data_IF_711989465197
#
_entry.id   IF_711989465197
#
_cell.length_a   1.000
_cell.length_b   1.000
_cell.length_c   1.000
_cell.angle_alpha   90.00
_cell.angle_beta   90.00
_cell.angle_gamma   90.00
#
_symmetry.space_group_name_H-M   'P 1'
#
loop_
_entity.id
_entity.type
_entity.pdbx_description
1 polymer ?
#
# COMPACT_ATOMS: atom_id res chain seq x y z
N UNK A 1 -14.61 -1.76 -2.22
CA UNK A 1 -13.67 -1.46 -0.96
C UNK A 1 -13.73 -3.24 -0.89
N UNK A 2 -12.94 -4.19 -1.33
CA UNK A 2 -12.60 -5.45 -0.89
C UNK A 2 -11.47 -5.00 0.36
N UNK A 3 -12.20 -5.14 1.48
CA UNK A 3 -11.37 -5.13 3.04
C UNK A 3 -10.09 -5.69 3.18
N UNK A 4 -8.79 -5.25 2.87
CA UNK A 4 -7.70 -5.87 3.12
C UNK A 4 -8.26 -6.50 5.30
N UNK A 5 -7.73 -8.00 5.12
CA UNK A 5 -8.49 -8.46 5.80
C UNK A 5 -7.68 -8.30 7.19
N UNK A 6 -7.47 -7.77 8.16
CA UNK A 6 -6.42 -7.39 9.01
C UNK A 6 -7.10 -8.62 9.90
N UNK A 7 -5.75 -9.23 9.79
CA UNK A 7 -5.48 -10.94 10.32
C UNK A 7 -5.19 -10.03 11.48
N UNK A 8 -6.50 -9.99 12.75
CA UNK A 8 -6.21 -9.70 14.58
C UNK A 8 -5.98 -10.80 14.69
N UNK A 9 -4.24 -11.25 14.19
CA UNK A 9 -3.80 -12.34 15.25
C UNK A 9 -3.77 -11.58 16.33
N UNK A 10 -4.68 -12.84 17.50
CA UNK A 10 -4.19 -12.70 18.65
C UNK A 10 -2.91 -13.15 19.12
N UNK A 11 -2.06 -12.49 19.79
CA UNK A 11 -0.88 -12.61 20.12
C UNK A 11 -0.66 -13.36 21.57
N UNK A 12 -0.05 -14.25 21.66
CA UNK A 12 -0.06 -14.90 22.64
C UNK A 12 2.17 -14.68 23.05
N UNK A 13 2.33 -13.94 23.26
CA UNK A 13 3.43 -13.61 23.55
C UNK A 13 3.92 -14.62 24.73
N UNK A 14 4.50 -15.92 24.16
CA UNK A 14 4.92 -16.57 25.33
C UNK A 14 6.47 -16.57 24.42
N UNK A 15 7.20 -16.40 25.64
CA UNK A 15 8.70 -16.49 25.58
C UNK A 15 9.75 -15.68 25.59
N UNK A 16 9.87 -14.49 25.36
CA UNK A 16 10.64 -13.42 25.83
C UNK A 16 11.21 -13.41 27.02
N UNK A 17 12.08 -14.13 27.64
CA UNK A 17 12.91 -14.07 28.60
C UNK A 17 13.84 -13.19 28.83
N UNK A 18 14.17 -12.15 27.98
CA UNK A 18 14.80 -10.87 28.19
C UNK A 18 14.04 -10.06 28.08
N UNK A 19 13.52 -8.74 28.26
CA UNK A 19 13.33 -7.45 27.50
C UNK A 19 14.19 -7.08 26.97
N UNK A 20 13.92 -6.64 25.36
CA UNK A 20 14.74 -5.60 24.61
C UNK A 20 15.05 -4.60 24.92
N UNK A 21 16.01 -3.86 24.57
CA UNK A 21 16.28 -2.41 25.01
C UNK A 21 15.05 -2.00 24.40
N UNK A 22 14.41 -0.65 24.50
CA UNK A 22 13.36 0.27 23.91
C UNK A 22 13.22 0.24 22.93
N UNK A 23 14.63 1.05 22.40
CA UNK A 23 14.93 1.19 20.89
C UNK A 23 15.35 0.03 19.63
N UNK A 24 15.13 -1.46 20.14
CA UNK A 24 15.94 -2.25 19.24
C UNK A 24 15.07 -2.64 18.23
N UNK A 25 15.08 -2.14 17.16
CA UNK A 25 14.29 -2.98 16.18
C UNK A 25 13.51 -2.37 15.64
N UNK A 26 13.49 -0.77 16.28
CA UNK A 26 12.10 0.26 16.13
C UNK A 26 12.99 1.21 14.53
N UNK A 27 11.99 1.12 13.68
CA UNK A 27 12.78 1.74 12.14
C UNK A 27 12.92 2.91 12.15
N UNK A 28 13.96 3.60 11.10
CA UNK A 28 14.42 5.18 11.42
C UNK A 28 13.57 5.88 10.69
N UNK A 29 12.74 6.68 11.32
CA UNK A 29 12.12 7.96 10.97
C UNK A 29 12.29 8.46 9.89
N UNK A 30 11.35 8.89 9.13
CA UNK A 30 11.84 10.36 8.19
C UNK A 30 12.31 11.70 8.94
N UNK A 31 13.74 11.74 8.36
CA UNK A 31 14.90 13.11 8.88
C UNK A 31 13.53 14.44 8.98
N UNK A 32 14.06 15.06 9.79
CA UNK A 32 12.88 16.43 9.78
C UNK A 32 13.12 17.48 8.34
N UNK A 33 14.16 17.23 7.77
CA UNK A 33 14.82 17.46 6.52
C UNK A 33 13.91 16.78 5.44
N UNK A 34 13.81 15.44 5.51
CA UNK A 34 13.13 14.77 4.78
C UNK A 34 11.46 14.93 4.38
N UNK A 35 11.17 15.55 5.91
CA UNK A 35 10.07 15.88 5.83
C UNK A 35 9.76 17.34 5.00
N UNK A 36 10.37 18.36 5.28
CA UNK A 36 11.00 19.43 4.94
C UNK A 36 10.64 19.03 3.23
N UNK A 37 11.27 18.45 2.71
CA UNK A 37 11.27 18.54 1.38
C UNK A 37 10.05 17.95 0.50
N UNK A 38 9.92 16.52 1.43
CA UNK A 38 8.18 16.40 0.91
C UNK A 38 7.16 17.28 1.14
N UNK A 39 6.82 18.02 2.33
CA UNK A 39 6.16 19.49 2.23
C UNK A 39 6.28 20.54 0.90
N UNK A 40 7.79 20.81 0.60
CA UNK A 40 8.62 21.76 -0.32
C UNK A 40 7.12 21.62 -0.98
N UNK A 41 6.86 22.62 -2.05
CA UNK A 41 6.34 22.85 -3.45
C UNK A 41 7.31 22.41 -4.57
N UNK A 42 8.39 21.57 -4.52
CA UNK A 42 8.92 20.90 -5.45
C UNK A 42 8.16 21.44 -6.85
N UNK A 43 8.86 21.52 -8.23
CA UNK A 43 8.02 22.22 -9.09
C UNK A 43 6.99 20.74 -9.36
N UNK A 44 6.08 21.40 -9.45
CA UNK A 44 5.02 20.20 -9.59
C UNK A 44 5.49 19.41 -11.07
N UNK A 45 5.72 17.97 -10.98
CA UNK A 45 5.73 17.21 -11.91
C UNK A 45 4.61 16.91 -12.91
N UNK A 46 4.28 17.54 -13.79
CA UNK A 46 3.23 17.59 -15.06
C UNK A 46 3.44 16.64 -15.68
N UNK A 47 2.42 15.65 -16.11
CA UNK A 47 2.19 14.55 -17.16
C UNK A 47 1.74 15.34 -18.34
N UNK A 48 2.56 14.58 -19.29
CA UNK A 48 1.77 15.09 -20.89
C UNK A 48 0.79 15.17 -20.89
N UNK A 49 0.05 16.19 -21.68
CA UNK A 49 -1.06 16.54 -21.76
C UNK A 49 -2.16 15.19 -22.42
N UNK A 50 -1.33 14.74 -23.92
CA UNK A 50 -1.65 13.75 -23.81
C UNK A 50 -2.22 12.95 -22.75
N UNK A 51 -1.13 12.32 -21.83
CA UNK A 51 -1.22 11.36 -21.30
C UNK A 51 -2.20 12.02 -19.68
N UNK A 52 -2.20 13.31 -19.40
CA UNK A 52 -3.10 13.94 -18.57
C UNK A 52 -4.99 13.54 -19.04
N UNK A 53 -5.01 13.79 -20.37
CA UNK A 53 -6.00 13.26 -20.30
C UNK A 53 -6.89 12.32 -21.01
N UNK A 54 -5.88 11.18 -20.57
CA UNK A 54 -6.57 9.57 -20.75
C UNK A 54 -6.50 9.67 -19.13
N UNK A 55 -5.51 9.59 -18.09
CA UNK A 55 -5.27 9.36 -17.11
C UNK A 55 -6.77 10.46 -15.83
N UNK A 56 -7.05 11.43 -16.48
CA UNK A 56 -8.37 12.01 -16.29
C UNK A 56 -9.42 11.04 -16.16
N UNK A 57 -9.70 10.41 -17.41
CA UNK A 57 -10.94 9.51 -17.94
C UNK A 57 -10.63 8.05 -16.90
N UNK A 58 -9.41 8.06 -16.47
CA UNK A 58 -8.95 6.87 -15.80
C UNK A 58 -9.70 7.01 -14.25
N UNK A 59 -9.45 8.25 -13.68
CA UNK A 59 -10.23 8.44 -12.44
C UNK A 59 -11.63 8.74 -12.46
N UNK A 60 -11.73 9.50 -13.60
CA UNK A 60 -13.62 10.11 -13.64
C UNK A 60 -14.39 8.55 -13.71
N UNK A 61 -13.69 7.40 -14.41
CA UNK A 61 -14.23 5.98 -14.54
C UNK A 61 -13.77 5.50 -13.20
N UNK A 62 -13.23 5.52 -12.02
CA UNK A 62 -13.11 4.80 -10.81
C UNK A 62 -13.62 5.80 -9.75
N UNK A 63 -13.99 6.84 -10.16
CA UNK A 63 -14.78 7.29 -9.20
C UNK A 63 -16.64 7.16 -9.48
N UNK A 64 -16.82 6.96 -10.59
CA UNK A 64 -17.99 5.98 -11.03
C UNK A 64 -18.24 5.35 -10.90
N UNK A 65 -17.29 4.11 -10.27
CA UNK A 65 -17.31 2.71 -10.13
C UNK A 65 -17.39 2.48 -8.39
N UNK A 66 -16.35 3.68 -8.09
CA UNK A 66 -16.75 4.09 -6.32
C UNK A 66 -18.05 3.95 -6.20
N UNK A 67 -18.73 5.11 -6.35
CA UNK A 67 -19.55 6.13 -6.58
C UNK A 67 -20.73 4.43 -6.30
N UNK A 68 -21.18 3.52 -7.46
CA UNK A 68 -21.42 2.54 -7.74
C UNK A 68 -21.54 1.65 -6.30
N UNK A 69 -20.40 1.11 -6.28
CA UNK A 69 -20.16 0.46 -5.25
C UNK A 69 -20.46 0.59 -3.80
N UNK A 70 -20.71 1.81 -3.30
CA UNK A 70 -20.92 2.06 -2.32
C UNK A 70 -22.44 2.64 -2.39
N UNK A 71 -23.10 2.86 -3.17
CA UNK A 71 -24.70 2.46 -3.47
C UNK A 71 -25.32 1.30 -3.56
N UNK A 72 -24.19 -0.14 -3.76
CA UNK A 72 -24.44 -1.57 -3.92
C UNK A 72 -24.41 -1.11 -2.80
N UNK A 73 -23.35 -1.40 -1.65
CA UNK A 73 -23.47 -1.31 -0.20
C UNK A 73 -24.77 -0.97 0.26
N UNK A 74 -25.18 0.09 0.18
CA UNK A 74 -25.94 0.09 0.70
C UNK A 74 -27.31 -0.63 0.63
N UNK A 75 -27.72 -0.47 -0.78
CA UNK A 75 -28.97 -1.55 -0.83
C UNK A 75 -28.77 -2.66 -0.45
N UNK A 76 -27.88 -3.88 -0.32
CA UNK A 76 -27.52 -4.73 0.50
C UNK A 76 -27.50 -4.36 1.68
N UNK A 77 -27.27 -3.62 2.50
CA UNK A 77 -27.67 -3.12 3.48
C UNK A 77 -29.50 -2.58 4.32
N UNK A 78 -30.03 -2.50 3.28
CA UNK A 78 -31.49 -2.70 3.20
C UNK A 78 -32.56 -4.24 2.34
N UNK A 79 -31.43 -5.10 2.19
CA UNK A 79 -31.85 -6.65 1.97
C UNK A 79 -32.41 -5.83 0.48
N UNK A 80 -32.38 -4.99 -0.45
CA UNK A 80 -32.48 -4.90 -1.75
C UNK A 80 -31.67 -5.83 -2.47
N UNK A 81 -31.61 -6.95 -2.82
CA UNK A 81 -30.51 -8.20 -3.18
C UNK A 81 -30.47 -7.55 -4.81
N UNK A 82 -31.75 -7.55 -5.28
CA UNK A 82 -31.70 -7.32 -6.83
C UNK A 82 -31.17 -6.37 -7.71
N UNK A 83 -31.63 -5.16 -6.87
CA UNK A 83 -30.73 -4.31 -7.27
C UNK A 83 -29.78 -3.94 -6.97
N UNK A 84 -28.89 -4.29 -5.62
CA UNK A 84 -27.76 -4.35 -5.61
C UNK A 84 -27.18 -5.28 -6.58
N UNK A 85 -27.34 -6.78 -7.08
CA UNK A 85 -26.90 -7.11 -8.03
C UNK A 85 -26.43 -6.57 -9.83
N UNK A 86 -28.25 -5.73 -9.79
CA UNK A 86 -27.77 -5.23 -10.72
C UNK A 86 -26.82 -3.92 -11.03
N UNK A 87 -26.28 -3.38 -9.72
CA UNK A 87 -24.82 -2.31 -10.06
C UNK A 87 -23.42 -3.27 -10.20
N UNK A 88 -23.56 -4.53 -10.14
CA UNK A 88 -22.71 -4.88 -10.55
C UNK A 88 -22.09 -4.94 -12.00
N UNK A 89 -23.03 -4.83 -13.34
CA UNK A 89 -22.75 -4.61 -14.43
C UNK A 89 -22.19 -2.97 -14.52
N UNK A 90 -22.99 -2.15 -13.83
CA UNK A 90 -22.91 -0.90 -13.96
C UNK A 90 -21.02 -1.06 -13.55
N UNK A 91 -20.75 -1.27 -12.45
CA UNK A 91 -19.67 -1.00 -12.21
C UNK A 91 -18.44 -1.15 -12.96
N UNK A 92 -18.71 -2.80 -13.34
CA UNK A 92 -18.05 -3.80 -14.90
C UNK A 92 -17.52 -2.35 -16.09
N UNK A 93 -18.67 -1.65 -16.19
CA UNK A 93 -18.98 -0.91 -17.19
C UNK A 93 -17.48 0.08 -17.06
N UNK A 94 -18.36 0.73 -16.17
CA UNK A 94 -17.02 2.03 -14.90
C UNK A 94 -15.89 1.47 -14.68
N UNK A 95 -15.46 0.41 -14.50
CA UNK A 95 -14.06 -0.07 -14.40
C UNK A 95 -13.44 -0.92 -15.90
N UNK A 96 -13.96 -1.49 -16.92
CA UNK A 96 -14.02 -1.52 -18.33
C UNK A 96 -13.51 0.15 -18.91
N UNK A 97 -14.08 1.12 -18.84
CA UNK A 97 -14.05 2.14 -19.48
C UNK A 97 -12.62 2.73 -18.75
N UNK A 98 -12.30 3.02 -17.75
CA UNK A 98 -10.77 3.19 -17.28
C UNK A 98 -9.58 2.08 -17.64
N UNK A 99 -10.13 1.14 -17.67
CA UNK A 99 -9.11 0.25 -18.24
C UNK A 99 -8.81 0.16 -19.94
N UNK A 100 -9.42 0.51 -20.78
CA UNK A 100 -9.39 0.70 -21.83
C UNK A 100 -8.71 2.25 -21.93
N UNK A 101 -8.86 3.72 -21.09
CA UNK A 101 -7.70 4.10 -21.66
C UNK A 101 -6.15 4.04 -21.00
N UNK A 102 -6.29 3.25 -20.00
CA UNK A 102 -4.78 2.81 -19.55
C UNK A 102 -4.13 2.05 -20.99
N UNK A 103 -4.87 1.02 -21.59
CA UNK A 103 -4.77 -0.12 -22.36
C UNK A 103 -4.23 0.26 -23.42
N UNK A 104 -4.60 1.73 -24.28
CA UNK A 104 -4.51 2.39 -25.36
C UNK A 104 -3.00 3.40 -24.91
N UNK A 105 -2.62 3.37 -23.76
CA UNK A 105 -1.46 3.79 -23.20
C UNK A 105 0.29 2.76 -23.28
N UNK A 106 -0.24 1.62 -23.28
CA UNK A 106 0.76 0.59 -23.10
C UNK A 106 1.49 0.42 -24.45
N UNK A 107 1.16 0.63 -25.85
CA UNK A 107 2.00 0.74 -27.28
C UNK A 107 2.94 1.85 -26.85
N UNK A 108 2.73 2.63 -26.28
CA UNK A 108 3.56 3.93 -26.01
C UNK A 108 4.68 4.21 -24.73
N UNK A 109 4.50 3.13 -23.67
CA UNK A 109 5.09 3.26 -22.76
C UNK A 109 6.91 4.00 -23.23
N UNK A 110 7.36 2.85 -24.03
CA UNK A 110 8.80 3.21 -24.33
C UNK A 110 9.16 4.64 -24.40
N UNK A 111 7.85 5.17 -25.18
CA UNK A 111 8.27 6.70 -25.69
C UNK A 111 7.78 7.78 -24.53
N UNK A 112 7.21 7.51 -23.44
CA UNK A 112 6.74 8.58 -22.22
C UNK A 112 7.59 8.96 -21.37
N UNK A 113 7.79 9.77 -20.61
CA UNK A 113 8.80 10.37 -19.71
C UNK A 113 8.15 9.67 -18.47
N UNK A 114 9.05 9.72 -17.83
CA UNK A 114 9.64 8.66 -16.08
C UNK A 114 8.06 9.76 -15.30
N UNK A 115 7.93 9.78 -15.45
CA UNK A 115 6.86 10.77 -14.70
C UNK A 115 5.33 10.10 -15.30
N UNK A 116 5.24 9.93 -16.17
CA UNK A 116 4.23 9.59 -17.15
C UNK A 116 3.87 7.91 -17.08
N UNK A 117 4.88 7.45 -17.14
CA UNK A 117 4.57 5.79 -16.65
C UNK A 117 4.24 5.42 -15.33
N UNK A 118 5.19 6.35 -14.64
CA UNK A 118 4.60 6.14 -13.04
C UNK A 118 3.68 6.10 -12.89
N UNK A 119 2.63 7.33 -13.22
CA UNK A 119 0.96 7.66 -13.04
C UNK A 119 0.01 6.35 -13.98
N UNK A 120 0.74 5.49 -15.00
CA UNK A 120 0.15 4.89 -15.80
C UNK A 120 0.36 3.09 -14.84
N UNK A 121 1.81 3.15 -14.70
CA UNK A 121 1.95 1.36 -13.64
C UNK A 121 0.96 1.47 -12.44
N UNK A 122 0.96 3.10 -11.39
CA UNK A 122 0.48 3.17 -10.44
C UNK A 122 -1.65 2.92 -10.54
N UNK A 123 -2.28 3.40 -11.56
CA UNK A 123 -3.29 3.01 -12.16
C UNK A 123 -3.61 1.52 -12.46
N UNK A 124 -2.36 1.00 -13.33
CA UNK A 124 -2.64 -0.02 -13.56
C UNK A 124 -2.99 -0.99 -12.08
N UNK A 125 -2.15 -0.84 -11.87
CA UNK A 125 -1.84 -1.78 -10.11
C UNK A 125 -2.79 -1.62 -9.18
N UNK A 126 -3.42 -0.17 -9.29
CA UNK A 126 -4.94 -0.42 -8.66
C UNK A 126 -6.17 -1.09 -8.75
N UNK A 127 -5.89 -0.96 -10.25
CA UNK A 127 -6.58 -2.03 -10.78
C UNK A 127 -6.84 -3.79 -10.87
N UNK A 128 -5.77 -4.04 -11.39
CA UNK A 128 -5.17 -5.45 -10.92
C UNK A 128 -5.72 -5.82 -9.38
N UNK A 129 -5.51 -5.03 -8.40
CA UNK A 129 -6.02 -5.42 -6.79
C UNK A 129 -7.71 -4.98 -6.99
N UNK A 130 -7.94 -3.74 -7.04
CA UNK A 130 -9.34 -3.55 -6.94
C UNK A 130 -9.58 -4.26 -7.48
N UNK A 131 -10.42 -4.79 -8.68
CA UNK A 131 -11.23 -5.12 -9.83
C UNK A 131 -10.42 -6.71 -10.68
N UNK A 132 -9.14 -7.00 -10.57
CA UNK A 132 -8.52 -8.02 -10.82
C UNK A 132 -8.15 -9.15 -10.25
N UNK A 133 -7.87 -8.72 -9.32
CA UNK A 133 -7.17 -10.63 -8.17
C UNK A 133 -6.17 -10.34 -8.24
N UNK A 134 -5.33 -9.46 -9.33
CA UNK A 134 -3.68 -10.10 -9.57
C UNK A 134 -2.43 -9.15 -8.98
N UNK A 135 -2.79 -9.77 -7.80
CA UNK A 135 -1.80 -9.71 -7.10
C UNK A 135 -0.16 -9.53 -7.38
N UNK A 136 0.35 -10.62 -8.08
CA UNK A 136 1.70 -10.95 -8.38
C UNK A 136 1.78 -9.51 -9.64
N UNK A 137 0.74 -9.07 -10.54
CA UNK A 137 0.87 -7.96 -11.44
C UNK A 137 0.81 -6.57 -10.70
N UNK A 138 0.23 -6.46 -9.77
CA UNK A 138 -0.18 -5.37 -9.09
C UNK A 138 1.34 -4.97 -8.32
N UNK A 139 2.22 -6.30 -7.65
CA UNK A 139 3.75 -6.22 -7.23
C UNK A 139 4.19 -5.73 -8.44
N UNK A 140 4.43 -5.87 -9.53
CA UNK A 140 5.22 -6.02 -10.68
C UNK A 140 5.28 -4.64 -11.46
N UNK A 141 3.83 -4.05 -10.93
CA UNK A 141 3.41 -2.45 -11.31
C UNK A 141 3.99 -1.79 -9.91
N UNK A 142 3.67 -1.58 -8.94
CA UNK A 142 4.08 -0.85 -7.99
C UNK A 142 5.42 -1.01 -7.86
N UNK A 143 6.25 -2.03 -7.73
CA UNK A 143 7.49 -2.04 -8.27
C UNK A 143 8.09 -0.98 -9.30
N UNK A 144 7.79 -1.16 -10.95
CA UNK A 144 8.31 0.17 -11.42
C UNK A 144 7.71 1.37 -11.27
N UNK A 145 6.51 1.75 -10.50
CA UNK A 145 6.42 3.14 -9.82
C UNK A 145 7.48 3.38 -8.71
N UNK A 146 8.34 3.02 -7.95
CA UNK A 146 8.78 3.27 -7.28
C UNK A 146 10.56 3.06 -8.24
N UNK A 147 10.60 2.63 -8.65
CA UNK A 147 11.45 2.21 -10.22
C UNK A 147 11.80 3.95 -10.74
N UNK A 148 10.64 4.28 -11.09
CA UNK A 148 11.03 5.18 -12.22
C UNK A 148 11.38 6.31 -11.47
N UNK A 149 12.32 7.33 -12.39
CA UNK A 149 13.22 8.17 -11.83
C UNK A 149 12.57 9.67 -11.56
N UNK A 150 11.60 10.03 -11.97
CA UNK A 150 10.29 10.99 -12.15
C UNK A 150 9.15 10.54 -10.86
N UNK A 151 9.20 9.55 -10.45
CA UNK A 151 8.37 9.57 -9.65
C UNK A 151 7.96 10.15 -8.69
N UNK A 152 6.62 11.41 -7.95
CA UNK A 152 6.66 11.70 -7.37
C UNK A 152 6.91 11.13 -6.07
N UNK A 153 7.36 12.07 -4.83
CA UNK A 153 7.66 11.48 -3.37
C UNK A 153 6.42 10.87 -2.61
N UNK A 154 5.33 11.81 -2.88
CA UNK A 154 3.91 11.06 -1.95
C UNK A 154 3.61 9.71 -3.52
N UNK A 155 3.65 9.52 -3.95
CA UNK A 155 3.43 8.33 -4.73
C UNK A 155 4.49 7.37 -4.63
N UNK A 156 5.74 7.74 -4.77
CA UNK A 156 6.16 6.71 -4.28
C UNK A 156 6.40 6.16 -2.83
N UNK A 157 6.22 6.75 -1.78
CA UNK A 157 6.19 6.84 -0.02
C UNK A 157 4.40 5.66 -0.32
N UNK A 158 3.52 6.23 -0.95
CA UNK A 158 2.23 5.27 -0.96
C UNK A 158 2.63 3.96 -1.65
N UNK A 159 3.35 3.93 -2.43
CA UNK A 159 3.40 2.73 -3.27
C UNK A 159 4.13 1.66 -2.35
N UNK A 160 5.44 2.12 -1.33
CA UNK A 160 6.01 1.48 -0.58
C UNK A 160 5.12 0.54 0.43
N UNK A 161 4.22 1.52 0.94
CA UNK A 161 3.39 1.04 1.89
C UNK A 161 2.53 0.13 1.38
N UNK A 162 1.94 0.21 0.22
CA UNK A 162 0.98 -0.97 -0.86
C UNK A 162 1.89 -2.40 -0.69
N UNK A 163 3.08 -2.11 -1.19
CA UNK A 163 4.32 -2.96 -1.47
C UNK A 163 4.12 -3.63 -0.05
N UNK A 164 4.73 -3.28 0.54
CA UNK A 164 4.73 -4.22 2.05
C UNK A 164 3.54 -4.76 2.58
N UNK A 165 2.51 -3.92 2.23
CA UNK A 165 1.12 -5.12 2.41
C UNK A 165 1.03 -6.60 1.43
N UNK A 166 0.96 -5.78 0.13
CA UNK A 166 1.06 -6.93 -0.55
C UNK A 166 2.14 -8.07 -0.02
N UNK A 167 3.44 -7.98 -0.08
CA UNK A 167 4.70 -9.21 -0.10
C UNK A 167 3.93 -9.45 1.36
N UNK A 168 3.40 -9.25 2.60
CA UNK A 168 2.95 -9.81 3.89
C UNK A 168 1.41 -10.46 3.41
N UNK A 169 1.06 -10.25 2.46
CA UNK A 169 -0.33 -11.06 1.74
C UNK A 169 -0.04 -12.34 1.47
N UNK A 170 1.01 -12.09 0.48
CA UNK A 170 1.67 -12.83 -0.02
C UNK A 170 2.85 -13.94 1.01
N UNK A 171 3.06 -13.93 2.04
CA UNK A 171 3.52 -14.62 3.06
C UNK A 171 5.12 -14.19 2.89
N UNK A 172 5.34 -13.30 1.99
CA UNK A 172 7.14 -12.73 1.98
C UNK A 172 6.94 -11.91 2.63
N UNK A 173 7.05 -11.97 3.88
CA UNK A 173 7.50 -11.18 5.31
C UNK A 173 8.88 -11.01 5.29
N UNK A 174 9.82 -11.49 4.33
CA UNK A 174 11.34 -10.40 4.89
C UNK A 174 11.43 -8.91 3.66
N UNK A 175 10.35 -9.71 2.47
CA UNK A 175 9.94 -8.36 1.14
C UNK A 175 9.23 -6.75 2.06
N UNK A 176 8.11 -7.58 2.90
CA UNK A 176 6.96 -7.11 3.66
C UNK A 176 7.35 -5.80 4.74
N UNK A 177 8.33 -6.58 5.65
CA UNK A 177 9.36 -5.47 6.84
C UNK A 177 10.21 -4.84 5.74
N UNK A 178 10.88 -5.26 4.82
CA UNK A 178 11.85 -4.31 4.11
C UNK A 178 11.32 -2.77 3.31
N UNK A 179 9.76 -3.24 2.65
CA UNK A 179 9.49 -1.87 2.12
C UNK A 179 8.60 -1.09 3.40
N UNK A 180 8.02 -1.86 4.26
CA UNK A 180 7.97 -1.26 5.71
C UNK A 180 8.81 -0.30 6.08
N UNK A 181 10.25 -0.51 5.99
CA UNK A 181 11.12 0.01 6.58
C UNK A 181 11.42 1.26 5.84
N UNK A 182 11.51 1.25 4.28
CA UNK A 182 11.54 2.14 3.26
C UNK A 182 10.59 3.16 3.52
N UNK A 183 9.56 2.81 3.73
CA UNK A 183 8.03 3.67 4.15
C UNK A 183 8.65 4.42 5.76
N UNK A 184 8.70 3.99 6.46
CA UNK A 184 9.24 4.66 7.41
C UNK A 184 10.22 5.44 7.54
N UNK A 185 10.89 5.27 7.09
CA UNK A 185 11.91 6.49 6.29
C UNK A 185 11.08 7.80 5.52
N UNK A 186 10.52 7.50 5.17
CA UNK A 186 9.97 8.51 4.14
C UNK A 186 8.48 9.14 4.45
N UNK A 187 7.75 8.39 5.51
CA UNK A 187 6.43 8.57 5.81
C UNK A 187 6.77 10.13 6.53
N UNK A 188 5.78 10.98 6.06
CA UNK A 188 6.09 12.27 7.10
C UNK A 188 5.04 12.17 7.68
N UNK A 189 4.08 11.29 8.45
CA UNK A 189 3.33 11.02 9.41
C UNK A 189 3.49 9.41 9.86
N UNK A 190 3.44 8.99 10.94
CA UNK A 190 3.66 7.74 11.49
C UNK A 190 2.69 7.46 12.52
N UNK A 191 1.81 6.70 12.08
CA UNK A 191 0.38 6.61 13.25
C UNK A 191 0.54 5.08 14.12
N UNK A 192 0.18 4.97 14.89
CA UNK A 192 0.44 3.75 16.13
C UNK A 192 0.32 2.46 14.87
N UNK A 193 -0.92 1.96 14.59
CA UNK A 193 -1.25 0.88 13.47
C UNK A 193 -0.28 0.76 12.69
N UNK A 194 0.95 1.37 12.05
CA UNK A 194 2.12 1.08 11.35
C UNK A 194 3.28 0.45 11.77
N UNK A 195 3.37 1.05 13.27
CA UNK A 195 3.92 0.05 14.39
C UNK A 195 3.25 -1.25 14.37
N UNK A 196 2.27 -2.06 14.90
CA UNK A 196 1.52 -2.54 15.22
C UNK A 196 1.45 -3.62 13.53
N UNK A 197 1.64 -3.02 13.17
CA UNK A 197 1.97 -3.90 11.55
C UNK A 197 3.35 -3.93 11.09
N UNK A 198 4.33 -3.33 11.55
CA UNK A 198 5.79 -3.93 11.23
C UNK A 198 6.07 -4.95 12.46
N UNK A 199 5.35 -4.60 13.92
CA UNK A 199 5.52 -5.64 15.11
C UNK A 199 4.74 -6.97 14.43
N UNK A 200 3.81 -7.28 13.90
CA UNK A 200 3.26 -8.51 13.13
C UNK A 200 4.38 -9.22 12.25
N UNK A 201 4.63 -8.30 11.11
CA UNK A 201 5.49 -8.55 10.02
C UNK A 201 6.78 -9.09 10.64
N UNK A 202 7.37 -8.81 11.35
CA UNK A 202 8.56 -9.25 12.22
C UNK A 202 8.48 -10.54 13.13
N UNK A 203 7.07 -10.36 13.55
CA UNK A 203 6.67 -11.96 14.80
C UNK A 203 6.18 -13.08 13.21
N UNK A 204 5.64 -12.70 12.29
CA UNK A 204 5.56 -13.69 10.99
C UNK A 204 6.91 -13.83 10.26
N UNK A 205 7.84 -13.41 9.87
CA UNK A 205 8.99 -13.41 9.84
C UNK A 205 9.78 -14.33 10.84
N UNK A 206 9.78 -14.24 12.10
CA UNK A 206 10.62 -15.08 13.01
C UNK A 206 9.89 -16.24 13.07
N UNK A 207 8.53 -16.87 12.56
CA UNK A 207 8.33 -18.04 12.41
C UNK A 207 8.94 -18.99 11.40
N UNK A 208 9.07 -18.24 10.01
CA UNK A 208 9.95 -18.72 9.21
C UNK A 208 11.55 -18.89 9.35
N UNK A 209 12.26 -17.87 10.35
CA UNK A 209 13.50 -17.95 10.30
C UNK A 209 14.39 -19.22 10.66
N UNK A 210 14.94 -20.12 9.80
CA UNK A 210 15.48 -21.48 10.37
C UNK A 210 16.63 -21.22 11.50
N UNK A 211 16.95 -20.10 12.08
CA UNK A 211 18.12 -19.65 13.03
C UNK A 211 17.10 -19.41 14.11
N UNK A 212 17.42 -20.09 15.01
CA UNK A 212 17.06 -19.79 16.34
C UNK A 212 17.38 -18.55 17.01
N UNK A 213 18.39 -17.73 16.70
CA UNK A 213 18.83 -16.50 17.16
C UNK A 213 18.40 -15.81 16.21
N UNK A 214 18.24 -15.34 14.94
CA UNK A 214 17.42 -15.04 14.29
C UNK A 214 16.21 -14.83 14.21
N UNK A 215 15.63 -15.81 14.32
CA UNK A 215 14.00 -15.89 15.19
C UNK A 215 14.12 -15.30 16.43
N UNK A 216 14.56 -14.98 17.50
CA UNK A 216 14.43 -14.57 18.51
C UNK A 216 14.67 -12.97 18.35
N UNK A 217 15.82 -12.14 17.89
CA UNK A 217 15.52 -11.12 17.05
C UNK A 217 14.63 -11.09 16.61
N UNK A 218 14.11 -10.90 15.66
CA UNK A 218 12.80 -10.91 14.74
C UNK A 218 11.66 -10.57 15.90
N UNK A 219 11.68 -11.96 17.23
CA UNK A 219 10.54 -11.45 17.75
C UNK A 219 10.91 -10.32 18.96
N UNK A 220 12.42 -9.94 19.22
CA UNK A 220 12.46 -8.69 20.05
C UNK A 220 12.08 -7.60 19.17
N UNK A 221 12.45 -7.75 17.91
CA UNK A 221 11.85 -6.28 16.85
C UNK A 221 10.24 -6.39 17.02
N UNK A 222 9.82 -7.37 16.90
CA UNK A 222 8.18 -7.62 16.99
C UNK A 222 7.58 -6.78 18.65
N UNK A 223 8.11 -7.42 19.13
CA UNK A 223 7.82 -6.94 20.84
C UNK A 223 7.59 -5.03 21.08
N UNK A 224 9.54 -4.71 20.43
CA UNK A 224 9.23 -3.12 20.41
C UNK A 224 8.92 -2.50 19.91
N UNK A 225 7.98 -2.91 18.40
CA UNK A 225 7.11 -2.14 17.53
C UNK A 225 5.59 -2.23 18.13
N UNK A 226 4.96 -3.29 18.90
CA UNK A 226 4.15 -3.25 19.19
C UNK A 226 3.78 -2.08 20.63
N UNK A 227 5.20 -2.48 21.31
CA UNK A 227 5.20 -1.13 22.56
C UNK A 227 4.89 0.12 21.95
N UNK A 228 5.53 0.20 21.35
CA UNK A 228 5.97 1.83 20.59
C UNK A 228 4.96 2.23 20.03
N UNK A 229 3.57 1.21 19.38
CA UNK A 229 2.60 1.30 18.99
C UNK A 229 1.44 1.81 20.33
N UNK A 230 1.46 1.09 21.33
CA UNK A 230 0.84 1.48 22.64
C UNK A 230 1.39 2.65 23.01
N UNK A 231 2.86 3.18 24.01
CA UNK A 231 3.43 4.44 23.87
C UNK A 231 2.63 5.21 23.20
N UNK A 232 2.55 5.49 21.61
CA UNK A 232 2.24 6.42 20.57
C UNK A 232 -0.09 6.66 20.87
N UNK A 233 -0.34 5.48 21.40
CA UNK A 233 -1.78 5.09 21.27
C UNK A 233 -2.01 6.16 23.05
N UNK A 234 -1.19 5.62 23.84
CA UNK A 234 -1.59 6.03 25.16
C UNK A 234 -1.26 7.81 25.37
N UNK A 235 -0.35 8.65 24.42
CA UNK A 235 0.07 10.31 24.46
C UNK A 235 -0.86 10.94 23.62
N UNK A 236 -2.03 10.58 23.27
CA UNK A 236 -3.50 11.37 22.47
C UNK A 236 -4.06 11.49 23.63
#
# INVERSE_FOLDING_TARGET
MRVLLLILLTFSFNLITEVPEPSYGLPELASEERIKELNTKKRAKVMTQSVARKVQKVIEALDEASILEEEQRLLKKEKKEKEAKAKDAEIKRAVAKGQKELDELKPRMASLKSYDRSMIYYYQSYFNLAYQNKIPEAISNYLKVVDEEDTNDKLRVEAYYVLAQLYLSESNFDAGVNYLIKWFKNAPDVKPDAYVLLGQAYYLLADQEKSKTKALNSKKKAFNNVRQAKRLADAV
#
